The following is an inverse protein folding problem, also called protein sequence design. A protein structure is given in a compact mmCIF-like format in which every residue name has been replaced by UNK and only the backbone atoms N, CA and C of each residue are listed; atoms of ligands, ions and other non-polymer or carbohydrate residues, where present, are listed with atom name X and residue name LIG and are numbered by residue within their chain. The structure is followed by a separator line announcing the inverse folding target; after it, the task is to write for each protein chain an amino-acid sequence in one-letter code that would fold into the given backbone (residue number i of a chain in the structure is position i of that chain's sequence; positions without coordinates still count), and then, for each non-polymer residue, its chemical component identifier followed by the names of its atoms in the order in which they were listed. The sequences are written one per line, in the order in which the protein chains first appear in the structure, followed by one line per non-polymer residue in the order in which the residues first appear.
data_IF_473612709299
#
_entry.id   IF_473612709299
#
_cell.length_a   1.000
_cell.length_b   1.000
_cell.length_c   1.000
_cell.angle_alpha   90.00
_cell.angle_beta   90.00
_cell.angle_gamma   90.00
#
_symmetry.space_group_name_H-M   'P 1'
#
loop_
_entity.id
_entity.type
_entity.pdbx_description
1 polymer ?
#
# COMPACT_ATOMS: atom_id res chain seq x y z
N UNK A 1 -10.57 -18.74 15.14
CA UNK A 1 -10.68 -17.16 15.77
C UNK A 1 -9.45 -16.89 14.73
N UNK A 2 -9.40 -15.54 14.24
CA UNK A 2 -8.62 -14.69 13.45
C UNK A 2 -7.37 -14.65 14.29
N UNK A 3 -6.51 -15.17 13.62
CA UNK A 3 -4.79 -15.05 14.30
C UNK A 3 -3.83 -14.16 13.67
N UNK A 4 -4.40 -13.48 12.43
CA UNK A 4 -3.78 -12.55 11.44
C UNK A 4 -4.78 -11.42 11.34
N UNK A 5 -4.20 -10.23 11.88
CA UNK A 5 -5.20 -8.70 11.19
C UNK A 5 -4.55 -8.40 10.24
N UNK A 6 -4.46 -8.23 9.38
CA UNK A 6 -3.93 -7.43 8.07
C UNK A 6 -4.57 -6.11 7.52
N UNK A 7 -4.26 -5.36 7.76
CA UNK A 7 -4.08 -4.02 7.12
C UNK A 7 -3.94 -3.38 5.94
N UNK A 8 -4.24 -2.23 5.55
CA UNK A 8 -4.45 -1.31 4.44
C UNK A 8 -3.78 -0.06 5.24
N UNK A 9 -2.44 0.91 4.61
CA UNK A 9 -1.47 1.87 5.27
C UNK A 9 -2.99 3.37 4.93
N UNK A 10 -2.58 3.68 3.70
CA UNK A 10 -2.92 4.84 3.69
C UNK A 10 -4.68 5.00 3.27
N UNK A 11 -4.93 5.87 4.42
CA UNK A 11 -6.98 5.99 4.36
C UNK A 11 -7.52 4.82 5.63
N UNK A 12 -6.50 4.06 5.72
CA UNK A 12 -6.59 3.00 7.24
C UNK A 12 -5.98 3.20 8.32
N UNK A 13 -4.45 2.76 8.43
CA UNK A 13 -4.20 3.39 9.54
C UNK A 13 -3.57 4.68 9.80
N UNK A 14 -3.28 5.37 8.84
CA UNK A 14 -3.28 6.89 8.70
C UNK A 14 -3.71 7.69 7.77
N UNK A 15 -4.03 8.54 7.70
CA UNK A 15 -4.17 9.72 6.39
C UNK A 15 -2.85 9.55 5.57
N UNK A 16 -3.59 9.90 4.32
CA UNK A 16 -2.45 9.29 3.20
C UNK A 16 -1.29 10.20 3.46
N UNK A 17 -0.07 8.94 3.46
CA UNK A 17 1.34 9.20 3.84
C UNK A 17 1.90 10.58 4.46
N UNK A 18 1.10 10.53 6.16
CA UNK A 18 0.84 10.64 6.86
C UNK A 18 1.74 9.29 8.05
N UNK A 19 2.12 10.02 9.86
CA UNK A 19 2.43 9.19 10.79
C UNK A 19 1.17 8.64 11.00
N UNK A 20 1.69 7.37 11.69
CA UNK A 20 0.12 7.38 13.09
C UNK A 20 0.23 8.07 13.79
N UNK A 21 -0.80 8.48 14.45
CA UNK A 21 -1.22 9.15 15.32
C UNK A 21 -0.97 7.79 17.16
N UNK A 22 -0.44 9.08 17.92
CA UNK A 22 -0.37 8.51 19.33
C UNK A 22 -1.26 7.27 19.50
N UNK A 23 -2.45 7.50 19.23
CA UNK A 23 -3.45 6.43 20.36
C UNK A 23 -3.34 5.09 18.84
N UNK A 24 -3.19 5.18 17.77
CA UNK A 24 -3.54 4.49 16.34
C UNK A 24 -1.97 3.57 16.99
N UNK A 25 -0.96 4.21 17.47
CA UNK A 25 -0.08 3.24 17.90
C UNK A 25 -0.08 2.79 19.12
N UNK A 26 -0.64 2.82 20.01
CA UNK A 26 -0.95 2.32 21.37
C UNK A 26 -1.60 0.97 21.02
N UNK A 27 -3.03 1.55 20.15
CA UNK A 27 -3.61 0.40 19.72
C UNK A 27 -3.38 -0.89 18.90
N UNK A 28 -2.13 -0.58 17.50
CA UNK A 28 -1.31 -1.86 17.27
C UNK A 28 -0.26 -2.18 18.07
N UNK A 29 0.23 -1.53 19.39
CA UNK A 29 0.80 -2.23 20.31
C UNK A 29 0.00 -3.10 21.33
N UNK A 30 -0.95 -2.95 21.46
CA UNK A 30 -1.64 -3.56 22.07
C UNK A 30 -2.45 -5.26 20.96
N UNK A 31 -2.95 -4.70 20.28
CA UNK A 31 -3.19 -5.52 19.38
C UNK A 31 -2.06 -6.86 18.89
N UNK A 32 -0.60 -6.21 18.68
CA UNK A 32 0.38 -7.43 18.62
C UNK A 32 0.54 -8.14 19.97
N UNK A 33 -0.42 -7.64 20.81
CA UNK A 33 0.06 -8.37 22.05
C UNK A 33 -1.05 -10.17 22.02
N UNK A 34 -2.34 -9.83 21.10
CA UNK A 34 -2.79 -10.63 21.42
C UNK A 34 -2.72 -11.46 19.83
N UNK A 35 -2.59 -10.64 18.50
CA UNK A 35 -2.86 -11.08 17.35
C UNK A 35 -1.51 -10.88 16.71
N UNK A 36 -1.07 -11.85 15.37
CA UNK A 36 -0.08 -11.32 14.65
C UNK A 36 -1.02 -10.04 13.48
N UNK A 37 0.20 -8.99 13.11
CA UNK A 37 -0.54 -8.33 12.27
C UNK A 37 0.30 -7.93 10.80
N UNK A 38 -0.28 -7.62 10.00
CA UNK A 38 0.36 -7.55 8.80
C UNK A 38 0.09 -5.97 8.17
N UNK A 39 0.74 -5.74 7.09
CA UNK A 39 0.06 -4.35 6.75
C UNK A 39 0.78 -4.04 5.37
N UNK A 40 -0.28 -4.39 4.36
CA UNK A 40 0.10 -4.11 3.26
C UNK A 40 -0.17 -2.68 2.56
N UNK A 41 0.85 -2.60 1.19
CA UNK A 41 0.29 -0.83 1.08
C UNK A 41 1.82 -1.18 -0.61
N UNK A 42 0.96 -0.11 -1.33
CA UNK A 42 1.65 0.16 -2.31
C UNK A 42 2.69 0.73 -2.04
N UNK A 43 3.02 1.83 -0.81
CA UNK A 43 4.58 2.79 -0.62
C UNK A 43 5.40 1.60 -0.75
N UNK A 44 6.46 2.35 -0.27
CA UNK A 44 8.03 1.97 -0.24
C UNK A 44 8.41 1.58 0.87
N UNK A 45 9.22 0.54 1.02
CA UNK A 45 10.05 0.39 2.75
C UNK A 45 9.85 2.22 3.48
N UNK A 46 11.05 2.83 3.28
CA UNK A 46 10.95 4.42 3.81
C UNK A 46 9.85 4.95 4.10
N UNK A 47 8.50 4.50 3.44
CA UNK A 47 7.25 5.11 3.61
C UNK A 47 6.94 4.17 5.20
N UNK A 48 6.89 2.87 5.01
CA UNK A 48 6.64 1.98 6.40
C UNK A 48 7.43 2.51 7.16
N UNK A 49 8.62 2.85 7.61
CA UNK A 49 9.65 3.38 8.01
C UNK A 49 9.07 4.85 9.05
N UNK A 50 8.88 6.03 8.20
CA UNK A 50 8.44 6.99 8.23
C UNK A 50 7.16 7.05 9.54
N UNK A 51 5.84 6.37 8.62
CA UNK A 51 4.68 6.45 8.74
C UNK A 51 4.13 5.06 9.92
N UNK A 52 5.01 4.07 10.30
CA UNK A 52 4.41 3.06 11.33
C UNK A 52 5.72 3.17 11.99
N UNK A 53 7.02 2.30 11.72
CA UNK A 53 8.44 2.02 12.81
C UNK A 53 8.48 2.67 13.78
N UNK A 54 8.77 4.46 12.73
CA UNK A 54 9.10 5.56 13.96
C UNK A 54 8.26 5.81 14.95
N UNK A 55 7.21 5.20 15.07
CA UNK A 55 5.74 5.41 15.71
C UNK A 55 5.90 4.03 16.94
N UNK A 56 6.26 3.22 16.58
CA UNK A 56 5.37 2.32 17.38
C UNK A 56 7.20 1.85 18.63
N UNK A 57 6.78 1.15 19.63
CA UNK A 57 7.75 1.21 20.57
C UNK A 57 8.54 0.11 19.80
N UNK A 58 10.01 -0.19 20.02
CA UNK A 58 11.31 -0.84 18.91
C UNK A 58 11.13 -1.77 20.27
N UNK A 59 10.69 -2.84 20.39
CA UNK A 59 10.83 -4.14 21.06
C UNK A 59 10.04 -5.13 20.79
N UNK A 60 10.02 -6.46 21.26
CA UNK A 60 9.49 -7.70 21.32
C UNK A 60 8.34 -7.89 20.45
N UNK A 61 7.12 -7.15 20.71
CA UNK A 61 5.79 -7.13 20.34
C UNK A 61 6.27 -6.68 18.74
N UNK A 62 6.75 -6.12 17.48
CA UNK A 62 7.48 -5.96 16.29
C UNK A 62 7.50 -7.27 15.79
N UNK A 63 8.13 -8.44 16.45
CA UNK A 63 8.07 -10.12 15.84
C UNK A 63 7.34 -10.69 15.32
N UNK A 64 5.11 -10.00 15.80
CA UNK A 64 4.44 -10.37 15.31
C UNK A 64 3.95 -9.65 13.95
N UNK A 65 4.75 -8.39 13.62
CA UNK A 65 4.57 -7.26 12.72
C UNK A 65 5.53 -8.01 11.65
N UNK A 66 4.50 -7.83 10.67
CA UNK A 66 4.70 -8.49 9.15
C UNK A 66 4.80 -6.74 7.98
N UNK A 67 5.40 -6.44 7.09
CA UNK A 67 5.33 -5.51 6.45
C UNK A 67 5.79 -5.82 4.75
N UNK A 68 4.15 -5.49 4.36
CA UNK A 68 4.45 -5.63 2.80
C UNK A 68 4.39 -4.44 1.61
N UNK A 69 6.03 -3.82 1.83
CA UNK A 69 5.29 -2.95 0.82
C UNK A 69 5.15 -3.44 -0.54
N UNK A 70 4.71 -2.29 -1.46
CA UNK A 70 4.58 -2.40 -3.51
C UNK A 70 3.67 -3.83 -3.34
N UNK A 71 2.91 -3.71 -2.38
CA UNK A 71 1.59 -4.74 -2.61
C UNK A 71 1.89 -6.41 -2.42
N UNK A 72 3.59 -6.20 -1.69
CA UNK A 72 3.56 -7.69 -1.08
C UNK A 72 4.45 -8.34 -2.24
N UNK A 73 5.51 -7.86 -3.39
CA UNK A 73 6.60 -7.68 -3.61
C UNK A 73 7.76 -7.60 -2.89
N UNK A 74 7.61 -7.26 -1.76
CA UNK A 74 8.94 -6.82 -0.94
C UNK A 74 8.16 -7.50 0.57
N UNK A 75 8.85 -8.38 1.48
CA UNK A 75 8.19 -8.67 2.54
C UNK A 75 9.40 -8.41 3.54
N UNK A 76 8.82 -7.53 4.43
CA UNK A 76 10.00 -6.98 5.78
C UNK A 76 9.12 -7.78 7.20
N UNK A 77 10.40 -8.70 8.03
CA UNK A 77 10.03 -9.12 9.31
C UNK A 77 11.25 -8.96 10.04
N UNK A 78 10.76 -8.09 11.67
CA UNK A 78 11.68 -8.50 12.42
C UNK A 78 12.02 -9.85 13.12
N UNK A 79 13.63 -10.01 13.17
CA UNK A 79 13.92 -10.71 14.09
C UNK A 79 15.07 -10.58 14.76
N UNK A 80 14.90 -9.67 16.03
CA UNK A 80 15.78 -8.59 16.59
C UNK A 80 15.76 -7.72 15.59
N UNK A 81 16.20 -7.65 13.98
CA UNK A 81 16.17 -6.63 13.39
C UNK A 81 15.47 -6.52 12.93
N UNK A 82 15.12 -5.23 11.49
CA UNK A 82 14.31 -5.72 10.67
C UNK A 82 15.16 -6.46 9.05
N UNK A 83 14.52 -7.69 8.70
CA UNK A 83 15.48 -8.32 7.59
C UNK A 83 14.00 -8.23 6.13
N UNK A 84 14.54 -8.11 5.26
CA UNK A 84 14.20 -8.11 3.77
C UNK A 84 13.83 -9.90 3.69
N UNK A 85 12.89 -10.56 3.68
CA UNK A 85 13.07 -11.62 3.51
C UNK A 85 12.71 -11.86 1.87
N UNK A 86 12.16 -11.36 0.57
CA UNK A 86 12.34 -11.31 -0.56
C UNK A 86 12.32 -10.18 -0.97
N UNK A 87 12.75 -10.01 -2.44
CA UNK A 87 12.35 -8.86 -3.39
C UNK A 87 12.05 -9.07 -4.33
N UNK A 88 11.03 -8.68 -5.09
CA UNK A 88 10.51 -9.15 -6.54
C UNK A 88 10.58 -7.80 -8.11
N UNK A 89 12.20 -7.57 -7.43
CA UNK A 89 12.56 -5.94 -8.54
C UNK A 89 12.27 -6.28 -9.77
N UNK A 90 12.10 -5.25 -10.66
CA UNK A 90 12.29 -5.22 -12.31
C UNK A 90 13.68 -5.35 -12.43
N UNK A 91 13.86 -6.11 -13.75
CA UNK A 91 15.17 -6.01 -14.22
C UNK A 91 15.64 -4.31 -14.54
N UNK A 92 16.73 -4.13 -14.39
CA UNK A 92 17.34 -2.49 -14.79
C UNK A 92 16.53 -2.14 -16.35
N UNK A 93 16.82 -3.11 -17.12
CA UNK A 93 16.17 -2.80 -18.46
C UNK A 93 14.46 -2.92 -18.28
N UNK A 94 13.72 -2.97 -17.62
CA UNK A 94 12.56 -3.59 -17.51
C UNK A 94 12.01 -1.98 -16.74
N UNK A 95 12.88 -1.73 -16.09
CA UNK A 95 12.58 -0.34 -14.83
C UNK A 95 12.67 0.97 -15.91
N UNK A 96 13.98 0.86 -16.61
CA UNK A 96 14.16 1.97 -17.55
C UNK A 96 13.29 2.48 -18.40
N UNK A 97 12.54 1.14 -19.32
CA UNK A 97 11.20 0.80 -20.48
C UNK A 97 10.38 1.53 -19.59
N UNK A 98 9.51 1.26 -18.52
CA UNK A 98 8.55 1.76 -17.44
C UNK A 98 9.09 3.30 -17.41
N UNK A 99 10.09 3.82 -16.86
CA UNK A 99 10.51 5.13 -16.51
C UNK A 99 10.12 5.94 -18.03
N UNK A 100 11.00 5.72 -18.74
CA UNK A 100 11.09 6.44 -20.27
C UNK A 100 9.43 6.49 -20.65
N UNK A 101 8.49 5.49 -20.76
CA UNK A 101 7.41 5.25 -20.88
C UNK A 101 6.49 6.21 -20.11
N UNK A 102 6.42 6.02 -19.01
CA UNK A 102 5.71 7.02 -18.28
C UNK A 102 5.83 8.17 -18.51
N UNK A 103 7.18 8.82 -18.53
CA UNK A 103 7.38 10.27 -19.22
C UNK A 103 7.26 10.53 -20.24
N UNK A 104 6.97 10.04 -21.16
CA UNK A 104 6.09 9.49 -22.83
C UNK A 104 4.27 9.87 -22.45
N UNK A 105 3.99 9.25 -21.74
CA UNK A 105 2.61 9.23 -21.44
C UNK A 105 2.07 10.16 -20.61
N UNK A 106 2.85 10.55 -19.53
CA UNK A 106 2.58 11.86 -18.94
C UNK A 106 2.47 13.51 -19.72
N UNK A 107 3.91 13.59 -20.63
CA UNK A 107 4.19 14.84 -21.59
C UNK A 107 3.05 14.77 -22.76
N UNK A 108 2.37 13.43 -23.20
CA UNK A 108 1.41 13.60 -24.45
C UNK A 108 -0.04 13.45 -23.95
N UNK A 109 -0.75 13.38 -22.32
CA UNK A 109 -1.16 13.70 -21.59
C UNK A 109 -2.02 15.06 -21.62
N UNK A 110 -1.24 16.09 -21.69
CA UNK A 110 -1.14 17.28 -21.71
C UNK A 110 -1.63 18.00 -20.73
N UNK A 111 -1.50 16.88 -18.63
CA UNK A 111 -1.57 17.56 -18.12
C UNK A 111 -0.40 17.79 -17.28
N UNK A 112 -0.11 18.87 -17.63
CA UNK A 112 0.89 19.88 -16.56
C UNK A 112 0.99 20.20 -15.40
N UNK A 113 1.23 20.12 -13.84
CA UNK A 113 0.70 21.07 -12.84
C UNK A 113 1.68 21.99 -13.00
N UNK A 114 1.18 23.09 -12.19
CA UNK A 114 1.40 24.53 -12.01
C UNK A 114 2.88 24.47 -11.25
N UNK A 115 2.85 23.60 -10.27
CA UNK A 115 3.92 23.09 -9.22
C UNK A 115 3.75 21.79 -9.07
N UNK A 116 5.00 21.21 -8.45
CA UNK A 116 5.49 19.51 -8.02
C UNK A 116 6.00 19.69 -6.91
N UNK A 117 5.56 19.05 -6.10
CA UNK A 117 5.72 18.50 -4.94
C UNK A 117 7.32 17.55 -4.53
N UNK A 118 8.72 17.33 -4.65
CA UNK A 118 9.37 16.35 -4.75
C UNK A 118 9.05 15.24 -6.42
N UNK A 119 9.58 13.82 -6.11
CA UNK A 119 10.32 13.35 -7.34
C UNK A 119 8.75 13.13 -8.29
N UNK A 120 8.37 13.23 -8.95
CA UNK A 120 7.37 12.73 -10.13
C UNK A 120 7.17 10.94 -10.40
N UNK A 121 8.05 10.64 -10.74
CA UNK A 121 8.57 9.16 -10.65
C UNK A 121 9.54 8.90 -9.70
N UNK A 122 8.71 7.67 -8.87
CA UNK A 122 9.78 7.20 -7.90
C UNK A 122 9.68 5.27 -8.05
N UNK A 123 11.19 4.89 -8.47
CA UNK A 123 11.00 3.78 -8.58
C UNK A 123 11.20 3.09 -7.21
N UNK A 124 10.73 1.76 -6.92
CA UNK A 124 10.70 1.11 -5.46
C UNK A 124 11.35 -0.05 -5.54
N UNK A 125 11.86 -0.21 -7.03
CA UNK A 125 12.43 -2.00 -7.22
C UNK A 125 11.36 -2.64 -8.07
N UNK A 126 10.04 -2.83 -7.49
CA UNK A 126 9.23 -3.46 -8.13
C UNK A 126 8.28 -2.98 -8.25
N UNK A 127 7.53 -2.13 -8.40
CA UNK A 127 6.48 -1.21 -8.82
C UNK A 127 7.53 0.17 -8.97
N UNK A 128 7.15 0.91 -10.13
CA UNK A 128 7.31 1.91 -10.67
C UNK A 128 5.92 3.24 -10.41
N UNK A 129 6.23 4.26 -9.81
CA UNK A 129 4.90 5.24 -9.43
C UNK A 129 4.94 6.64 -10.36
N UNK A 130 4.04 6.97 -10.86
CA UNK A 130 4.03 8.73 -11.14
C UNK A 130 3.23 8.91 -10.36
N UNK A 131 3.45 10.13 -9.41
CA UNK A 131 2.78 11.42 -8.56
C UNK A 131 2.70 12.37 -9.54
N UNK A 132 1.80 12.53 -9.94
CA UNK A 132 1.51 13.86 -10.86
C UNK A 132 1.81 15.17 -10.35
N UNK A 133 1.42 15.33 -8.75
CA UNK A 133 2.05 16.19 -8.23
C UNK A 133 3.01 16.24 -7.25
N UNK A 134 4.04 15.00 -7.40
CA UNK A 134 5.00 14.80 -6.53
C UNK A 134 5.10 13.61 -5.53
N UNK A 135 5.85 13.42 -4.51
CA UNK A 135 5.48 12.31 -3.98
C UNK A 135 5.19 13.59 -2.41
N UNK A 136 5.58 14.60 -2.36
CA UNK A 136 5.40 15.11 -0.95
C UNK A 136 4.21 16.28 -1.28
N UNK A 137 2.98 16.13 -2.42
CA UNK A 137 2.65 17.38 -2.32
C UNK A 137 1.48 17.13 -0.92
N UNK A 138 0.84 18.35 -0.84
CA UNK A 138 0.42 18.60 0.13
C UNK A 138 -1.67 17.95 -0.37
N UNK A 139 -2.05 17.39 0.40
CA UNK A 139 -3.25 16.46 1.09
C UNK A 139 -4.23 17.43 0.20
N UNK A 140 -4.47 18.35 0.24
CA UNK A 140 -5.52 19.60 -0.23
C UNK A 140 -5.58 19.44 -1.82
N UNK A 141 -3.71 19.68 -2.15
CA UNK A 141 -3.54 20.01 -3.83
C UNK A 141 -3.52 18.72 -4.26
N UNK A 142 -3.51 17.34 -3.73
CA UNK A 142 -3.92 15.58 -3.63
C UNK A 142 -5.58 15.64 -4.07
N UNK A 143 -5.75 16.59 -3.19
CA UNK A 143 -7.66 15.92 -3.39
C UNK A 143 -8.34 16.70 -4.69
N UNK A 144 -7.80 17.48 -5.10
CA UNK A 144 -8.26 18.82 -6.17
C UNK A 144 -7.77 18.43 -7.34
N UNK A 145 -6.84 17.56 -7.65
CA UNK A 145 -6.15 17.20 -8.96
C UNK A 145 -6.84 16.74 -9.56
N UNK A 146 -6.98 15.73 -9.38
CA UNK A 146 -7.70 14.42 -10.35
C UNK A 146 -9.16 14.04 -9.38
N UNK A 147 -10.31 14.45 -9.01
CA UNK A 147 -10.83 14.06 -8.22
C UNK A 147 -12.06 13.02 -8.96
N UNK A 148 -12.44 13.08 -10.12
CA UNK A 148 -13.04 12.27 -11.13
C UNK A 148 -12.25 11.24 -11.92
N UNK A 149 -11.02 11.28 -11.48
CA UNK A 149 -10.36 9.80 -12.15
C UNK A 149 -10.01 10.72 -13.89
N UNK A 150 -10.17 11.29 -14.06
CA UNK A 150 -9.97 11.69 -15.51
C UNK A 150 -8.59 11.87 -16.20
N UNK A 151 -7.71 12.40 -15.30
CA UNK A 151 -6.62 12.68 -15.75
C UNK A 151 -5.74 11.34 -15.70
N UNK A 152 -5.84 10.67 -14.70
CA UNK A 152 -4.87 9.44 -14.44
C UNK A 152 -5.64 8.53 -15.50
N UNK A 153 -7.08 8.42 -15.63
CA UNK A 153 -7.68 7.27 -16.97
C UNK A 153 -6.79 7.89 -18.26
N UNK A 154 -6.78 9.20 -18.58
CA UNK A 154 -6.29 9.32 -19.70
C UNK A 154 -4.29 9.15 -19.97
N UNK A 155 -3.90 9.31 -18.95
CA UNK A 155 -2.93 9.08 -18.80
C UNK A 155 -1.94 7.23 -18.71
N UNK A 156 -2.90 6.93 -18.02
CA UNK A 156 -3.25 5.52 -18.44
C UNK A 156 -3.39 4.70 -19.75
N UNK A 157 -4.33 5.23 -19.94
CA UNK A 157 -4.85 5.07 -21.70
C UNK A 157 -3.52 4.72 -22.55
N UNK A 158 -2.82 6.15 -22.27
CA UNK A 158 -1.79 6.13 -23.36
C UNK A 158 -0.29 5.58 -23.47
N UNK A 159 -0.17 4.71 -21.62
CA UNK A 159 0.92 4.21 -21.03
C UNK A 159 0.39 2.78 -21.47
N UNK A 160 -0.75 2.16 -21.30
CA UNK A 160 -0.54 0.79 -21.38
C UNK A 160 -0.18 0.42 -22.91
N UNK A 161 -0.63 0.72 -24.20
CA UNK A 161 0.15 0.39 -25.02
C UNK A 161 1.57 0.15 -25.56
N UNK A 162 2.27 1.39 -23.98
CA UNK A 162 3.88 1.15 -24.44
C UNK A 162 4.70 -0.22 -23.66
N UNK A 163 3.57 -0.49 -22.73
CA UNK A 163 4.57 -1.19 -22.15
C UNK A 163 3.33 -2.45 -21.39
N UNK A 164 2.91 -2.89 -22.59
CA UNK A 164 2.11 -4.28 -22.50
C UNK A 164 2.13 -5.39 -21.94
N UNK A 165 3.47 -5.33 -21.09
CA UNK A 165 3.70 -7.05 -20.20
C UNK A 165 3.64 -6.26 -18.74
N UNK A 166 3.41 -4.98 -18.56
CA UNK A 166 2.99 -4.51 -17.20
C UNK A 166 1.33 -4.10 -16.66
N UNK A 167 1.22 -4.03 -15.88
CA UNK A 167 0.32 -4.10 -15.01
C UNK A 167 0.24 -2.39 -14.47
N UNK A 168 -0.29 -1.50 -14.99
CA UNK A 168 -1.25 -0.09 -14.76
C UNK A 168 -2.22 0.18 -13.74
N UNK A 169 -2.22 0.57 -12.38
CA UNK A 169 -3.27 0.61 -11.72
C UNK A 169 -2.93 2.37 -11.24
N UNK A 170 -4.51 2.49 -10.99
CA UNK A 170 -4.47 3.97 -10.28
C UNK A 170 -4.52 4.00 -9.02
N UNK A 171 -3.13 4.52 -8.50
CA UNK A 171 -3.01 4.72 -7.28
C UNK A 171 -3.68 5.44 -6.11
N UNK A 172 -3.11 5.95 -5.48
CA UNK A 172 -3.90 7.44 -4.03
C UNK A 172 -4.80 8.30 -5.05
N UNK A 173 -4.56 9.35 -4.48
CA UNK A 173 -5.27 10.62 -5.07
C UNK A 173 -4.50 11.02 -6.35
N UNK A 174 -3.57 11.13 -6.70
CA UNK A 174 -2.69 11.61 -7.92
C UNK A 174 -1.74 10.76 -8.40
N UNK A 175 -1.44 9.73 -8.21
CA UNK A 175 -0.86 8.51 -8.76
C UNK A 175 -0.88 7.44 -9.30
N UNK A 176 0.01 7.07 -10.41
CA UNK A 176 -0.20 5.82 -11.41
C UNK A 176 1.01 4.88 -10.71
N UNK A 177 0.55 3.37 -10.56
CA UNK A 177 1.49 2.62 -10.02
C UNK A 177 1.58 1.38 -11.23
N UNK A 178 2.46 1.14 -11.93
CA UNK A 178 3.40 0.25 -12.56
C UNK A 178 3.92 -1.05 -11.50
N UNK A 179 3.29 -2.87 -12.06
CA UNK A 179 3.50 -3.58 -11.23
C UNK A 179 3.96 -4.50 -12.59
N UNK A 180 4.16 -5.80 -12.06
CA UNK A 180 3.96 -6.93 -13.10
C UNK A 180 2.59 -7.31 -12.56
N UNK A 181 2.24 -8.02 -14.14
CA UNK A 181 0.65 -8.46 -13.37
C UNK A 181 0.35 -9.44 -12.89
N UNK A 182 -0.84 -9.28 -11.84
CA UNK A 182 -1.47 -10.25 -10.75
C UNK A 182 -0.51 -9.29 -9.37
N UNK A 183 -0.09 -8.74 -9.83
CA UNK A 183 0.42 -7.60 -8.12
C UNK A 183 -0.47 -7.01 -7.51
N UNK A 184 -1.23 -7.20 -6.56
CA UNK A 184 -2.24 -6.34 -5.87
C UNK A 184 -2.15 -6.68 -4.64
N UNK A 185 -3.44 -6.45 -3.95
CA UNK A 185 -3.72 -6.80 -2.53
C UNK A 185 -3.73 -8.53 -2.38
N UNK A 186 -4.52 -8.93 -2.60
CA UNK A 186 -4.46 -10.74 -3.10
C UNK A 186 -3.20 -11.38 -3.13
N UNK A 187 -2.36 -10.95 -4.27
CA UNK A 187 -0.93 -11.37 -3.72
C UNK A 187 -0.47 -11.25 -2.87
N UNK A 188 -0.11 -10.04 -2.04
CA UNK A 188 0.15 -10.01 -0.78
C UNK A 188 -0.34 -10.87 0.41
N UNK A 189 -1.51 -10.90 0.26
CA UNK A 189 -2.51 -12.29 1.35
C UNK A 189 -1.89 -13.67 0.73
N UNK A 190 -1.88 -13.92 -0.88
CA UNK A 190 -1.38 -15.09 -1.08
C UNK A 190 0.29 -15.48 -0.39
N UNK A 191 1.10 -14.51 -0.39
CA UNK A 191 2.15 -14.25 0.48
C UNK A 191 2.38 -14.25 1.92
N UNK A 192 1.28 -13.70 2.71
CA UNK A 192 1.02 -13.92 3.80
C UNK A 192 0.98 -15.64 4.43
N UNK A 193 -0.01 -16.22 3.48
CA UNK A 193 -0.31 -17.22 3.74
C UNK A 193 0.51 -18.70 3.43
N UNK A 194 1.37 -18.05 2.66
CA UNK A 194 2.80 -19.20 2.29
C UNK A 194 3.44 -18.65 3.55
N UNK A 195 4.09 -17.78 3.65
CA UNK A 195 4.96 -17.66 4.49
C UNK A 195 4.72 -17.75 5.66
N UNK A 196 3.74 -17.48 6.47
CA UNK A 196 3.53 -17.62 7.82
C UNK A 196 2.18 -18.63 8.11
N UNK A 197 2.36 -19.51 7.05
CA UNK A 197 1.62 -20.89 7.21
C UNK A 197 0.04 -20.65 7.83
N UNK A 198 -0.58 -19.40 7.81
CA UNK A 198 -1.64 -19.16 8.07
C UNK A 198 -2.90 -18.88 7.20
N UNK A 199 -3.91 -20.07 7.44
CA UNK A 199 -5.36 -19.98 6.27
C UNK A 199 -5.85 -18.64 6.15
N UNK A 200 -6.06 -18.27 4.61
CA UNK A 200 -7.03 -17.30 4.48
C UNK A 200 -8.15 -17.17 5.60
N UNK A 201 -8.78 -18.75 6.02
CA UNK A 201 -10.16 -18.26 6.75
C UNK A 201 -9.47 -17.24 8.43
N UNK A 202 -8.19 -17.93 8.59
CA UNK A 202 -7.70 -17.21 9.99
C UNK A 202 -7.31 -15.98 9.80
N UNK A 203 -7.55 -15.10 8.46
CA UNK A 203 -7.05 -13.36 8.78
C UNK A 203 -8.76 -13.05 8.33
N UNK A 204 -7.98 -11.51 8.68
CA UNK A 204 -9.12 -10.47 8.90
C UNK A 204 -8.30 -9.70 8.05
N UNK A 205 -8.91 -8.80 7.17
CA UNK A 205 -8.71 -7.84 6.37
C UNK A 205 -9.33 -6.49 6.76
N UNK A 206 -8.67 -5.36 6.73
CA UNK A 206 -9.20 -4.04 7.17
C UNK A 206 -8.67 -2.90 6.24
N UNK A 207 -9.64 -2.33 5.32
CA UNK A 207 -8.67 -1.40 4.32
C UNK A 207 -10.31 -0.34 3.57
N UNK A 208 -9.98 0.83 3.85
CA UNK A 208 -10.78 2.01 3.36
C UNK A 208 -11.51 1.72 1.68
N UNK A 209 -10.95 0.93 0.97
CA UNK A 209 -11.51 0.92 -0.60
C UNK A 209 -11.29 -0.76 -0.81
N UNK A 210 -12.63 -1.75 0.18
CA UNK A 210 -13.01 -2.85 0.16
C UNK A 210 -14.05 -3.26 -0.92
N UNK A 211 -14.72 -1.85 -1.63
CA UNK A 211 -15.79 -1.71 -3.08
C UNK A 211 -15.22 -2.26 -4.13
N UNK A 212 -15.91 -2.75 -5.10
CA UNK A 212 -15.41 -3.04 -6.26
C UNK A 212 -14.93 -2.02 -6.81
N UNK A 213 -13.46 -1.88 -7.69
CA UNK A 213 -12.88 -1.24 -8.42
C UNK A 213 -11.64 -0.55 -7.50
N UNK A 214 -11.79 -0.45 -6.14
CA UNK A 214 -11.05 -0.21 -4.73
C UNK A 214 -9.97 -1.41 -4.99
N UNK A 215 -8.52 -0.51 -4.41
CA UNK A 215 -7.47 -1.33 -4.60
C UNK A 215 -7.28 -2.44 -3.20
N UNK A 216 -8.27 -2.25 -2.27
CA UNK A 216 -8.43 -3.45 -1.28
C UNK A 216 -9.63 -4.61 -1.77
N UNK A 217 -10.24 -3.69 -2.67
CA UNK A 217 -11.06 -4.99 -3.41
C UNK A 217 -10.65 -6.73 -3.52
N UNK A 218 -9.46 -6.64 -4.12
CA UNK A 218 -8.65 -7.79 -4.39
C UNK A 218 -8.63 -8.56 -3.31
N UNK A 219 -8.27 -7.94 -2.15
CA UNK A 219 -8.16 -9.07 -0.85
C UNK A 219 -9.13 -9.56 -0.30
N UNK A 220 -10.49 -9.11 -0.21
CA UNK A 220 -12.11 -9.47 -0.96
C UNK A 220 -12.21 -10.84 -0.87
N UNK A 221 -11.73 -10.63 -3.07
CA UNK A 221 -11.75 -11.57 -3.72
C UNK A 221 -10.51 -12.82 -3.28
N UNK A 222 -9.81 -12.80 -2.96
CA UNK A 222 -9.01 -13.84 -2.58
C UNK A 222 -9.66 -14.67 -1.28
N UNK A 223 -11.13 -14.10 -0.86
CA UNK A 223 -11.49 -14.91 0.04
C UNK A 223 -11.69 -14.34 1.74
N UNK A 224 -11.14 -13.41 1.76
CA UNK A 224 -10.31 -13.07 3.30
C UNK A 224 -11.62 -12.06 4.24
N UNK A 225 -11.89 -12.92 4.88
CA UNK A 225 -13.18 -11.57 5.61
C UNK A 225 -12.87 -10.54 5.87
N UNK A 226 -13.63 -9.10 5.10
CA UNK A 226 -12.85 -8.43 4.94
C UNK A 226 -13.49 -6.98 5.43
N UNK A 227 -13.33 -6.16 6.42
CA UNK A 227 -14.02 -4.82 6.82
C UNK A 227 -13.75 -3.54 5.99
N UNK A 228 -14.60 -2.96 5.62
CA UNK A 228 -14.60 -1.89 4.66
C UNK A 228 -14.49 -0.40 6.15
N UNK A 229 -13.65 0.40 5.99
CA UNK A 229 -13.62 1.44 6.93
C UNK A 229 -13.52 2.91 6.28
N UNK A 230 -14.09 4.12 6.76
CA UNK A 230 -14.47 5.22 5.96
C UNK A 230 -12.72 5.84 5.76
N UNK A 231 -11.92 5.78 7.30
CA UNK A 231 -10.77 6.31 7.89
C UNK A 231 -10.55 5.98 8.97
N UNK A 232 -9.45 6.63 9.37
CA UNK A 232 -8.40 5.70 10.32
C UNK A 232 -8.66 5.88 11.85
N UNK A 233 -10.19 6.84 11.89
CA UNK A 233 -10.62 7.09 13.48
C UNK A 233 -11.67 5.94 13.55
N UNK A 234 -12.32 4.69 12.28
CA UNK A 234 -12.76 4.08 12.57
C UNK A 234 -12.33 3.13 12.37
N UNK A 235 -10.82 2.62 11.85
CA UNK A 235 -10.19 1.67 12.26
C UNK A 235 -9.67 1.53 13.47
N UNK A 236 -9.55 2.30 14.66
CA UNK A 236 -9.39 2.31 15.84
C UNK A 236 -10.24 1.64 16.25
N UNK A 237 -11.57 1.90 16.37
CA UNK A 237 -12.89 1.20 16.60
C UNK A 237 -13.31 -0.40 16.20
N UNK A 238 -12.38 -0.55 15.18
CA UNK A 238 -12.20 -2.15 14.53
C UNK A 238 -11.46 -2.78 15.11
N UNK A 239 -10.21 -1.94 15.59
CA UNK A 239 -8.78 -2.70 16.56
C UNK A 239 -9.66 -2.88 17.85
N UNK A 240 -10.24 -2.04 18.56
CA UNK A 240 -10.52 -1.95 19.83
C UNK A 240 -11.13 -3.35 19.99
N UNK A 241 -12.64 -3.47 18.94
CA UNK A 241 -13.57 -4.63 19.21
C UNK A 241 -12.61 -6.05 18.74
N UNK A 242 -11.84 -5.87 17.93
CA UNK A 242 -11.07 -7.11 17.95
C UNK A 242 -10.49 -7.58 18.79
N UNK A 243 -9.84 -6.62 19.65
CA UNK A 243 -9.28 -6.88 20.85
C UNK A 243 -9.59 -7.39 22.04
N UNK A 244 -10.89 -6.69 22.22
CA UNK A 244 -12.54 -7.47 23.03
C UNK A 244 -12.52 -9.02 23.33
N UNK A 245 -12.24 -9.39 21.39
CA UNK A 245 -12.80 -10.78 21.35
C UNK A 245 -12.29 -11.76 20.59
N UNK A 246 -11.10 -11.60 21.17
CA UNK A 246 -9.66 -12.36 21.34
C UNK A 246 -8.69 -12.55 22.27
#
# INVERSE_FOLDING_TARGET
MKTLIVFDLDGTLAESKSPLDAEMATLIGRLLMVAKVAVISGGAWPQFQRQILTHLPDDERLERLSLLPTCGTKFYRRNGVWKLLYSEDFSRDDSDKIIASLKKAFAESGFRPAQCWGDVIEDRGSQITLSALGQDAPLEAKKGWDADFSKRTTIKGILEPLIPGFSVHLGGATSIDITRPGIDKAYGIGKLREILHIDIADMLFVGDAVFPGGNDYPAKEAGVLSIDVRDPHETKRVIEAVIACL
#
